data_IF_910180315207
#
_entry.id   IF_910180315207
#
_cell.length_a   1.000
_cell.length_b   1.000
_cell.length_c   1.000
_cell.angle_alpha   90.00
_cell.angle_beta   90.00
_cell.angle_gamma   90.00
#
_symmetry.space_group_name_H-M   'P 1'
#
loop_
_entity.id
_entity.type
_entity.pdbx_description
1 polymer ?
#
# COMPACT_ATOMS: atom_id res chain seq x y z
N UNK A 1 -15.66 -22.56 -12.30
CA UNK A 1 -14.33 -21.78 -13.39
C UNK A 1 -14.71 -20.28 -13.74
N UNK A 2 -15.66 -19.78 -14.07
CA UNK A 2 -15.70 -18.92 -14.90
C UNK A 2 -16.12 -17.84 -13.81
N UNK A 3 -16.93 -18.24 -13.03
CA UNK A 3 -17.67 -16.88 -11.89
C UNK A 3 -16.49 -16.39 -11.14
N UNK A 4 -15.22 -17.30 -10.74
CA UNK A 4 -14.23 -17.13 -9.79
C UNK A 4 -13.28 -15.71 -11.22
N UNK A 5 -12.89 -16.40 -12.74
CA UNK A 5 -12.22 -15.26 -12.94
C UNK A 5 -12.92 -13.79 -13.32
N UNK A 6 -14.21 -14.01 -13.45
CA UNK A 6 -15.18 -12.64 -13.02
C UNK A 6 -14.75 -11.74 -12.03
N UNK A 7 -14.91 -12.03 -10.97
CA UNK A 7 -14.70 -11.73 -9.37
C UNK A 7 -13.05 -11.42 -9.78
N UNK A 8 -12.47 -11.90 -9.97
CA UNK A 8 -10.92 -11.40 -10.20
C UNK A 8 -10.90 -10.31 -10.46
N UNK A 9 -11.49 -10.07 -12.02
CA UNK A 9 -11.01 -9.24 -12.69
C UNK A 9 -12.00 -7.71 -12.57
N UNK A 10 -13.12 -8.28 -11.57
CA UNK A 10 -14.02 -7.22 -10.87
C UNK A 10 -13.32 -6.83 -9.76
N UNK A 11 -12.59 -7.78 -9.09
CA UNK A 11 -11.61 -7.08 -8.13
C UNK A 11 -10.53 -6.41 -8.64
N UNK A 12 -9.88 -6.24 -9.51
CA UNK A 12 -8.47 -5.98 -10.19
C UNK A 12 -9.04 -3.98 -10.46
N UNK A 13 -10.35 -4.51 -11.23
CA UNK A 13 -10.88 -2.98 -11.70
C UNK A 13 -11.65 -2.15 -10.42
N UNK A 14 -11.76 -2.58 -9.49
CA UNK A 14 -11.95 -1.56 -8.12
C UNK A 14 -10.56 -1.48 -7.73
N UNK A 15 -9.71 -2.58 -7.46
CA UNK A 15 -8.82 -2.05 -6.90
C UNK A 15 -7.98 -0.64 -7.57
N UNK A 16 -8.07 -0.40 -8.84
CA UNK A 16 -7.44 0.30 -9.12
C UNK A 16 -8.29 1.55 -9.27
N UNK A 17 -9.78 1.48 -9.24
CA UNK A 17 -11.04 2.65 -8.84
C UNK A 17 -10.33 3.26 -7.46
N UNK A 18 -10.14 2.50 -6.73
CA UNK A 18 -10.02 2.91 -5.27
C UNK A 18 -8.72 3.89 -5.57
N UNK A 19 -7.67 3.24 -6.05
CA UNK A 19 -6.28 3.55 -6.44
C UNK A 19 -6.75 5.04 -7.29
N UNK A 20 -7.24 5.44 -8.15
CA UNK A 20 -7.08 6.76 -8.88
C UNK A 20 -8.16 7.67 -7.85
N UNK A 21 -9.31 7.01 -6.93
CA UNK A 21 -9.86 8.13 -5.92
C UNK A 21 -8.94 8.60 -5.03
N UNK A 22 -7.92 7.64 -4.31
CA UNK A 22 -7.80 7.62 -3.13
C UNK A 22 -5.85 8.48 -3.21
N UNK A 23 -5.61 8.30 -4.03
CA UNK A 23 -4.16 9.19 -4.66
C UNK A 23 -3.56 10.53 -4.34
N UNK A 24 -4.97 11.51 -4.04
CA UNK A 24 -4.65 12.64 -3.90
C UNK A 24 -4.48 12.80 -1.95
N UNK A 25 -5.19 11.94 -1.35
CA UNK A 25 -5.13 11.68 0.16
C UNK A 25 -3.99 11.20 0.59
N UNK A 26 -3.72 10.05 -0.02
CA UNK A 26 -2.28 9.44 0.19
C UNK A 26 -0.91 10.30 -0.22
N UNK A 27 -0.77 11.20 -1.21
CA UNK A 27 0.38 11.93 -1.48
C UNK A 27 -0.09 13.14 -0.20
N UNK A 28 -0.63 13.88 0.23
CA UNK A 28 -0.97 14.89 1.55
C UNK A 28 -0.34 14.04 2.57
N UNK A 29 -1.21 12.80 2.85
CA UNK A 29 -0.64 11.90 4.16
C UNK A 29 1.33 11.97 4.26
N UNK A 30 1.66 11.15 2.98
CA UNK A 30 2.84 10.68 2.79
C UNK A 30 3.95 12.43 2.93
N UNK A 31 3.21 13.13 2.52
CA UNK A 31 3.91 15.06 2.84
C UNK A 31 4.03 15.24 4.23
N UNK A 32 3.21 14.91 5.05
CA UNK A 32 2.39 15.64 6.22
C UNK A 32 3.57 14.33 7.29
N UNK A 33 4.22 13.15 6.85
CA UNK A 33 4.37 12.95 7.54
C UNK A 33 6.20 13.45 6.81
N UNK A 34 6.54 13.62 6.08
CA UNK A 34 7.83 14.07 5.75
C UNK A 34 8.30 15.34 6.77
N UNK A 35 7.52 15.95 6.67
CA UNK A 35 7.37 17.18 7.45
C UNK A 35 7.69 17.06 8.82
N UNK A 36 6.51 16.51 9.51
CA UNK A 36 6.68 15.53 10.85
C UNK A 36 8.16 14.87 11.45
N UNK A 37 8.18 14.10 10.50
CA UNK A 37 9.46 13.26 10.76
C UNK A 37 10.92 13.90 10.46
N UNK A 38 10.43 14.85 9.98
CA UNK A 38 12.03 15.89 9.91
C UNK A 38 11.91 16.82 10.93
N UNK A 39 10.86 17.33 11.40
CA UNK A 39 11.12 18.56 12.40
C UNK A 39 10.76 19.50 11.64
N UNK A 40 10.07 19.40 10.21
CA UNK A 40 9.81 20.83 9.50
C UNK A 40 11.11 20.93 8.54
N UNK A 41 12.29 19.94 8.73
CA UNK A 41 13.55 20.07 7.99
C UNK A 41 13.41 19.62 6.59
N UNK A 42 12.41 19.64 6.07
CA UNK A 42 11.63 19.24 4.31
C UNK A 42 10.82 20.47 4.32
N UNK A 43 10.85 21.33 3.33
CA UNK A 43 10.23 22.32 2.73
C UNK A 43 9.77 22.10 1.28
N UNK A 44 8.35 21.70 0.84
CA UNK A 44 8.58 21.59 -0.55
C UNK A 44 7.95 22.66 -1.16
N UNK A 45 9.21 22.84 -2.52
CA UNK A 45 8.88 23.92 -3.21
C UNK A 45 8.46 23.54 -4.52
N UNK A 46 8.09 24.37 -5.00
CA UNK A 46 7.56 24.34 -7.24
C UNK A 46 5.94 23.73 -6.86
N UNK A 47 5.64 23.88 -8.08
CA UNK A 47 4.16 23.74 -8.14
C UNK A 47 4.06 21.93 -7.63
N UNK A 48 2.76 21.79 -7.06
CA UNK A 48 1.93 20.21 -7.03
C UNK A 48 1.59 20.05 -7.81
N UNK A 49 2.08 19.60 -9.53
CA UNK A 49 1.36 19.19 -10.60
C UNK A 49 2.10 17.66 -10.21
N UNK A 50 1.50 16.77 -9.80
CA UNK A 50 1.44 14.98 -9.75
C UNK A 50 0.37 14.39 -10.59
N UNK A 51 0.11 14.38 -11.92
CA UNK A 51 -1.19 14.36 -12.89
C UNK A 51 -0.71 12.39 -13.01
N UNK A 52 -0.29 11.61 -12.73
CA UNK A 52 -0.44 10.84 -12.82
C UNK A 52 0.58 9.79 -11.86
N UNK A 53 0.22 9.08 -10.66
CA UNK A 53 0.34 7.93 -9.79
C UNK A 53 1.54 7.33 -10.74
N UNK A 54 2.29 6.78 -10.18
CA UNK A 54 3.48 5.78 -10.67
C UNK A 54 2.68 4.90 -11.02
N UNK A 55 2.79 3.90 -12.71
CA UNK A 55 2.02 2.82 -12.98
C UNK A 55 1.90 1.86 -11.81
N UNK A 56 3.66 1.56 -11.25
CA UNK A 56 3.07 0.61 -10.10
C UNK A 56 2.32 1.05 -8.89
N UNK A 57 1.87 1.79 -8.87
CA UNK A 57 0.42 2.15 -7.44
C UNK A 57 -0.41 1.37 -7.84
N UNK A 58 -0.97 1.82 -9.15
CA UNK A 58 -2.28 1.79 -9.47
C UNK A 58 -2.13 0.19 -9.45
N UNK A 59 -1.07 -0.77 -10.19
CA UNK A 59 -0.89 -2.06 -10.56
C UNK A 59 -1.05 -2.82 -9.33
N UNK A 60 -0.22 -2.47 -8.34
CA UNK A 60 -0.19 -2.82 -6.83
C UNK A 60 -1.46 -2.98 -6.11
N UNK A 61 -2.14 -2.24 -6.25
CA UNK A 61 -3.30 -2.28 -5.75
C UNK A 61 -4.66 -2.80 -6.34
N UNK A 62 -4.47 -3.01 -7.53
CA UNK A 62 -4.97 -4.07 -8.71
C UNK A 62 -5.26 -5.34 -7.90
N UNK A 63 -3.24 -5.77 -7.53
CA UNK A 63 -2.98 -7.01 -7.57
C UNK A 63 -3.34 -7.33 -5.83
N UNK A 64 -3.33 -6.27 -4.73
CA UNK A 64 -3.95 -6.49 -3.82
C UNK A 64 -5.37 -6.50 -3.42
N UNK A 65 -6.26 -6.03 -4.36
CA UNK A 65 -8.04 -6.47 -4.26
C UNK A 65 -8.02 -7.87 -4.79
N UNK A 66 -7.02 -8.08 -5.93
CA UNK A 66 -7.44 -9.29 -6.23
C UNK A 66 -7.09 -10.78 -5.28
N UNK A 67 -5.85 -10.45 -4.29
CA UNK A 67 -5.14 -11.12 -3.14
C UNK A 67 -6.71 -11.22 -2.63
N UNK A 68 -6.86 -10.22 -1.65
CA UNK A 68 -7.76 -10.19 -0.81
C UNK A 68 -9.41 -10.50 -1.47
N UNK A 69 -9.75 -10.20 -2.47
CA UNK A 69 -10.67 -11.05 -2.85
C UNK A 69 -11.20 -12.62 -3.29
N UNK A 70 -9.30 -13.17 -3.72
CA UNK A 70 -9.08 -14.69 -3.58
C UNK A 70 -9.19 -15.31 -2.10
N UNK A 71 -8.68 -14.67 -1.25
CA UNK A 71 -8.72 -15.31 0.22
C UNK A 71 -9.89 -15.43 0.67
N UNK A 72 -10.82 -14.38 0.59
CA UNK A 72 -12.41 -14.09 0.82
C UNK A 72 -13.57 -14.56 0.42
N UNK A 73 -13.37 -15.51 -0.81
CA UNK A 73 -14.32 -15.86 -2.03
C UNK A 73 -15.41 -16.26 -1.26
N UNK A 74 -14.88 -17.29 -0.33
CA UNK A 74 -15.92 -18.26 -0.04
C UNK A 74 -16.27 -18.14 1.81
N UNK A 75 -15.83 -16.91 2.22
CA UNK A 75 -15.93 -16.94 4.06
C UNK A 75 -17.12 -15.90 4.06
N UNK A 76 -17.47 -16.08 5.52
CA UNK A 76 -18.05 -14.68 6.00
C UNK A 76 -18.13 -13.21 6.02
N UNK A 77 -19.11 -12.39 5.85
CA UNK A 77 -18.91 -10.99 5.82
C UNK A 77 -17.62 -10.63 6.99
N UNK A 78 -18.04 -11.04 7.97
CA UNK A 78 -17.34 -10.37 9.77
C UNK A 78 -15.91 -11.06 9.23
N UNK A 79 -15.52 -12.08 8.78
CA UNK A 79 -14.08 -12.47 7.96
C UNK A 79 -13.28 -11.73 7.05
N UNK A 80 -13.62 -11.52 6.46
CA UNK A 80 -13.78 -10.54 5.05
C UNK A 80 -13.53 -8.98 5.87
N UNK A 81 -14.25 -8.48 6.21
CA UNK A 81 -14.31 -7.23 6.89
C UNK A 81 -12.74 -7.36 8.00
N UNK A 82 -12.50 -8.47 8.96
CA UNK A 82 -11.50 -8.55 9.67
C UNK A 82 -10.27 -8.72 9.09
N UNK A 83 -10.33 -9.51 7.68
CA UNK A 83 -8.73 -9.27 6.74
C UNK A 83 -8.59 -8.27 6.53
N UNK A 84 -9.61 -7.10 6.07
CA UNK A 84 -9.41 -6.02 5.14
C UNK A 84 -9.29 -4.94 6.02
N UNK A 85 -9.64 -4.77 7.48
CA UNK A 85 -9.35 -4.34 8.37
C UNK A 85 -7.37 -4.35 9.04
N UNK A 86 -6.96 -5.98 9.07
CA UNK A 86 -5.92 -5.85 9.56
C UNK A 86 -4.70 -5.87 8.27
N UNK A 87 -5.41 -5.75 6.97
CA UNK A 87 -4.31 -5.17 5.91
C UNK A 87 -4.12 -3.60 5.86
N UNK A 88 -5.32 -2.81 6.07
CA UNK A 88 -5.20 -1.47 6.00
C UNK A 88 -4.62 -0.65 6.91
N UNK A 89 -4.66 -1.72 8.42
CA UNK A 89 -3.77 -0.66 9.94
C UNK A 89 -2.12 -1.56 9.62
N UNK A 90 -1.86 -2.73 9.03
CA UNK A 90 -0.35 -2.61 8.62
C UNK A 90 -0.05 -1.66 7.11
N UNK A 91 -0.74 -1.57 6.22
CA UNK A 91 -0.31 -0.52 5.19
C UNK A 91 -0.52 0.95 5.74
N UNK A 92 -0.99 1.13 6.58
CA UNK A 92 -0.73 2.73 7.30
C UNK A 92 0.35 2.66 8.05
N UNK A 93 0.52 1.30 9.07
CA UNK A 93 1.53 1.49 10.21
C UNK A 93 3.30 1.79 8.64
N UNK A 94 2.80 0.93 7.76
CA UNK A 94 4.19 0.74 6.56
C UNK A 94 4.58 1.93 6.10
N UNK A 95 3.23 2.43 6.06
CA UNK A 95 2.77 3.82 4.79
C UNK A 95 4.15 5.24 5.58
N UNK A 96 3.63 5.20 7.09
CA UNK A 96 4.09 6.18 8.01
C UNK A 96 5.52 5.59 7.80
N UNK A 97 6.11 4.23 7.98
CA UNK A 97 7.20 3.93 8.58
C UNK A 97 7.92 4.08 7.43
N UNK A 98 8.06 3.77 6.56
CA UNK A 98 8.86 3.95 5.04
C UNK A 98 8.68 5.32 5.00
N UNK A 99 7.33 6.64 4.63
CA UNK A 99 7.72 7.60 4.62
C UNK A 99 8.82 8.42 5.83
N UNK A 100 8.58 7.97 6.50
CA UNK A 100 9.56 8.60 7.89
C UNK A 100 10.95 8.20 7.60
N UNK A 101 11.08 7.17 7.26
CA UNK A 101 12.55 6.50 6.72
C UNK A 101 13.54 7.55 5.41
N UNK A 102 12.75 7.46 4.42
CA UNK A 102 12.72 8.09 3.31
C UNK A 102 12.86 9.68 3.05
N UNK A 103 12.26 10.27 4.21
CA UNK A 103 12.46 11.10 4.71
C UNK A 103 13.66 11.76 5.13
N UNK A 104 13.80 10.98 6.43
CA UNK A 104 15.20 11.43 7.11
C UNK A 104 16.36 10.73 6.20
N UNK A 105 16.68 9.93 5.48
CA UNK A 105 17.54 9.69 4.62
C UNK A 105 17.77 10.81 3.64
N UNK A 106 16.63 11.51 3.30
CA UNK A 106 16.75 12.93 2.38
C UNK A 106 17.57 13.30 2.90
N UNK A 107 17.27 14.07 4.34
CA UNK A 107 17.89 15.13 5.25
C UNK A 107 19.30 14.84 5.37
N UNK A 108 19.74 13.60 5.65
CA UNK A 108 21.07 13.19 6.32
C UNK A 108 21.88 13.01 4.84
N UNK A 109 21.30 12.64 3.80
CA UNK A 109 22.07 12.63 2.53
C UNK A 109 22.77 14.11 2.30
N UNK A 110 21.74 15.34 2.92
CA UNK A 110 22.11 16.93 2.40
C UNK A 110 23.14 17.20 3.15
N UNK A 111 24.56 16.68 2.77
CA UNK A 111 25.26 17.24 3.78
C UNK A 111 26.30 18.73 3.19
N UNK A 112 25.54 19.14 2.73
CA UNK A 112 25.23 20.62 2.15
C UNK A 112 23.79 21.86 2.50
N UNK A 113 23.49 21.06 3.03
CA UNK A 113 21.83 21.82 3.68
C UNK A 113 22.37 23.02 4.22
N UNK A 114 21.22 24.22 3.87
CA UNK A 114 21.74 26.06 4.71
C UNK A 114 21.01 25.49 5.85
N UNK A 115 21.61 25.12 7.09
CA UNK A 115 20.82 25.14 8.75
C UNK A 115 20.32 23.46 8.95
N UNK A 116 20.50 22.29 7.83
CA UNK A 116 19.88 21.51 8.17
C UNK A 116 18.35 21.49 7.18
N UNK A 117 18.17 22.71 6.49
CA UNK A 117 16.82 22.60 5.74
C UNK A 117 16.95 22.16 4.06
N UNK A 118 16.13 20.90 4.00
CA UNK A 118 16.19 20.50 2.68
C UNK A 118 15.13 21.01 2.06
N UNK A 119 15.23 21.70 1.09
CA UNK A 119 13.92 21.96 0.05
C UNK A 119 14.04 20.79 -1.17
N UNK A 120 13.08 20.35 -1.06
CA UNK A 120 12.09 19.57 -2.07
C UNK A 120 11.41 20.09 -2.99
N UNK A 121 11.39 19.27 -4.49
CA UNK A 121 10.40 19.83 -5.07
C UNK A 121 9.46 18.13 -4.51
N UNK A 122 8.27 18.67 -4.79
CA UNK A 122 6.86 17.81 -4.86
C UNK A 122 7.07 16.58 -5.23
N UNK A 123 7.76 16.42 -6.88
CA UNK A 123 7.70 15.46 -7.68
C UNK A 123 8.99 14.17 -6.89
N UNK A 124 9.99 15.08 -5.99
CA UNK A 124 11.24 14.19 -5.40
C UNK A 124 10.80 13.45 -4.59
N UNK A 125 9.81 12.92 -3.88
CA UNK A 125 8.90 12.05 -3.78
C UNK A 125 8.47 10.97 -4.42
N UNK A 126 9.48 9.60 -3.85
CA UNK A 126 9.09 8.45 -4.58
C UNK A 126 7.47 7.60 -4.61
N UNK A 127 6.40 8.45 -4.17
CA UNK A 127 5.10 7.86 -3.95
C UNK A 127 4.60 6.50 -4.04
N UNK A 128 5.00 6.31 -5.54
CA UNK A 128 4.70 5.17 -6.15
C UNK A 128 5.74 4.06 -5.13
N UNK A 129 6.75 3.91 -4.92
CA UNK A 129 7.48 3.27 -4.14
C UNK A 129 7.20 2.84 -2.95
N UNK A 130 6.68 3.91 -2.09
CA UNK A 130 6.14 3.99 -0.60
C UNK A 130 4.68 3.35 -0.86
N UNK A 131 3.84 3.95 -1.63
CA UNK A 131 2.32 3.27 -1.59
C UNK A 131 2.49 1.58 -2.11
N UNK A 132 3.64 1.35 -3.25
CA UNK A 132 3.41 -0.12 -3.40
C UNK A 132 4.10 -0.94 -2.37
N UNK A 133 5.44 -0.69 -2.01
CA UNK A 133 5.79 -1.37 -1.12
C UNK A 133 4.78 -1.85 0.29
N UNK A 134 4.54 -0.36 0.78
CA UNK A 134 3.26 -0.65 1.86
C UNK A 134 2.08 -1.34 1.44
N UNK A 135 1.74 -1.83 0.07
CA UNK A 135 0.84 -2.25 0.17
C UNK A 135 0.74 -4.10 -0.66
N UNK A 136 1.79 -3.94 -1.08
CA UNK A 136 2.33 -5.44 -0.92
C UNK A 136 2.99 -6.13 0.14
N UNK A 137 3.45 -5.36 1.57
CA UNK A 137 3.69 -6.21 2.30
C UNK A 137 2.19 -6.11 3.08
N UNK A 138 1.73 -5.40 3.41
CA UNK A 138 0.07 -5.49 3.83
C UNK A 138 -0.74 -6.78 3.55
N UNK A 139 0.08 -7.49 2.74
CA UNK A 139 -0.91 -8.60 2.21
C UNK A 139 -0.33 -10.02 2.23
N UNK A 140 0.59 -9.88 2.87
CA UNK A 140 1.69 -10.70 3.38
C UNK A 140 0.84 -11.71 4.33
N UNK A 141 0.35 -11.57 5.52
CA UNK A 141 -0.74 -12.11 6.18
C UNK A 141 -1.80 -13.10 5.46
N UNK A 142 -2.38 -12.23 4.76
CA UNK A 142 -3.37 -12.99 3.10
C UNK A 142 -2.99 -14.15 2.68
N UNK A 143 -1.64 -13.66 1.89
CA UNK A 143 -1.31 -14.71 1.56
C UNK A 143 -0.55 -15.58 2.01
N UNK A 144 0.08 -15.47 3.28
CA UNK A 144 0.59 -16.86 3.56
C UNK A 144 -1.02 -17.69 4.25
N UNK A 145 -2.13 -16.79 4.20
CA UNK A 145 -2.94 -17.78 5.16
C UNK A 145 -3.44 -18.45 3.50
N UNK A 146 -3.65 -17.81 2.18
CA UNK A 146 -4.23 -18.82 1.38
C UNK A 146 -3.23 -19.91 1.05
N UNK A 147 -1.84 -20.31 0.83
CA UNK A 147 -0.75 -20.99 1.16
C UNK A 147 -1.19 -21.85 1.57
N UNK A 148 -1.10 -21.59 3.14
CA UNK A 148 -1.95 -22.43 4.34
C UNK A 148 -3.25 -23.53 3.64
N UNK A 149 -3.86 -22.70 3.54
CA UNK A 149 -5.01 -23.52 3.17
C UNK A 149 -5.04 -24.42 1.88
N UNK A 150 -4.70 -24.19 1.54
CA UNK A 150 -3.80 -25.14 0.01
C UNK A 150 -3.14 -26.29 0.37
N UNK A 151 -1.97 -26.05 1.39
CA UNK A 151 -1.20 -27.78 1.75
C UNK A 151 -1.93 -28.02 2.58
N UNK A 152 -3.14 -27.87 3.25
CA UNK A 152 -3.64 -29.27 4.04
C UNK A 152 -3.82 -29.84 3.20
N UNK A 153 -3.76 -31.18 3.35
CA UNK A 153 -4.00 -32.73 2.70
C UNK A 153 -6.12 -32.88 2.99
N UNK A 154 -6.36 -33.24 1.64
CA UNK A 154 -8.04 -33.96 1.96
C UNK A 154 -7.62 -35.17 2.82
N UNK A 155 -7.23 -35.14 4.14
CA UNK A 155 -6.99 -36.71 5.11
C UNK A 155 -7.58 -36.44 6.15
N UNK A 156 -8.30 -36.21 6.55
CA UNK A 156 -9.41 -35.72 7.23
C UNK A 156 -11.14 -36.15 7.28
N UNK A 157 -11.38 -37.24 6.41
CA UNK A 157 -11.84 -37.99 6.10
C UNK A 157 -12.27 -39.16 5.99
N UNK A 158 -11.57 -40.17 7.44
CA UNK A 158 -11.29 -41.57 7.71
C UNK A 158 -11.46 -41.14 8.80
N UNK A 159 -12.11 -41.88 9.64
CA UNK A 159 -12.73 -41.79 10.90
C UNK A 159 -13.92 -40.91 11.50
N UNK A 160 -15.00 -41.29 10.72
CA UNK A 160 -16.03 -41.34 11.00
C UNK A 160 -16.33 -42.80 12.12
#
# INVERSE_FOLDING_TARGET
>A
MKKRIIFGILAVIIGIGIALFSESFFREIIQDVFKWSTSDNIKFVGKNMYIFSSKLYYITFGIVSLILTLENLNQKLTKVLKSGIICLLIFGILLIGISAIDANMKVVQCTACDDGIRKLHWNGINYGLILGASAIISIIPSFIRIIKRRKKPAYNTVYN
#
